data_IF_390264083495
#
_entry.id   IF_390264083495
#
_cell.length_a   1.000
_cell.length_b   1.000
_cell.length_c   1.000
_cell.angle_alpha   90.00
_cell.angle_beta   90.00
_cell.angle_gamma   90.00
#
_symmetry.space_group_name_H-M   'P 1'
#
loop_
_entity.id
_entity.type
_entity.pdbx_description
1 polymer ?
#
# COMPACT_ATOMS: atom_id res chain seq x y z
N UNK A 1 -2.35 -3.73 -10.86
CA UNK A 1 -1.30 -3.31 -9.88
C UNK A 1 -1.95 -4.07 -8.51
N UNK A 2 -1.83 -5.42 -7.97
CA UNK A 2 -2.85 -5.03 -6.49
C UNK A 2 -1.77 -5.80 -5.60
N UNK A 3 -1.25 -4.41 -4.91
CA UNK A 3 -0.68 -4.11 -3.80
C UNK A 3 -2.27 -3.84 -2.39
N UNK A 4 -1.81 -5.07 -1.80
CA UNK A 4 -2.68 -5.50 -0.86
C UNK A 4 -1.26 -5.28 0.87
N UNK A 5 -1.86 -3.78 1.52
CA UNK A 5 -1.51 -4.54 2.70
C UNK A 5 -2.17 -2.88 3.52
N UNK A 6 -3.75 -3.40 4.35
CA UNK A 6 -4.63 -2.87 4.62
C UNK A 6 -3.92 -2.68 6.29
N UNK A 7 -4.18 -1.29 6.89
CA UNK A 7 -3.97 -0.97 8.31
C UNK A 7 -4.41 0.40 8.55
N UNK A 8 -5.74 0.43 8.33
CA UNK A 8 -6.90 1.36 8.44
C UNK A 8 -7.94 0.06 9.13
N UNK A 9 -8.13 0.42 10.30
CA UNK A 9 -8.96 -0.79 10.88
C UNK A 9 -10.34 -0.67 10.54
N UNK A 10 -10.19 -1.81 10.05
CA UNK A 10 -11.57 -2.75 9.54
C UNK A 10 -11.44 -3.96 9.30
N UNK A 11 -11.43 -5.01 9.86
CA UNK A 11 -11.63 -6.56 9.94
C UNK A 11 -12.03 -7.28 8.33
N UNK A 12 -11.46 -7.52 7.42
CA UNK A 12 -11.53 -7.71 6.29
C UNK A 12 -10.84 -8.82 5.73
N UNK A 13 -10.69 -10.01 5.72
CA UNK A 13 -10.08 -10.92 5.29
C UNK A 13 -10.75 -11.12 3.59
N UNK A 14 -10.57 -10.71 2.51
CA UNK A 14 -11.19 -11.15 1.12
C UNK A 14 -10.29 -12.67 0.44
N UNK A 15 -10.95 -14.06 0.61
CA UNK A 15 -10.65 -14.90 0.14
C UNK A 15 -11.53 -14.63 -1.40
N UNK A 16 -10.51 -14.92 -2.49
CA UNK A 16 -11.27 -15.05 -3.69
C UNK A 16 -12.10 -16.19 -4.27
N UNK A 17 -13.33 -16.35 -4.14
CA UNK A 17 -14.47 -17.70 -4.81
C UNK A 17 -13.94 -17.73 -6.18
N UNK A 18 -13.64 -19.23 -6.16
CA UNK A 18 -13.44 -19.83 -7.00
C UNK A 18 -14.30 -19.49 -8.80
N UNK A 19 -13.82 -19.57 -9.98
CA UNK A 19 -14.39 -19.41 -11.21
C UNK A 19 -13.93 -20.87 -11.96
N UNK A 20 -14.84 -21.52 -12.27
CA UNK A 20 -14.85 -22.97 -13.30
C UNK A 20 -14.87 -22.27 -14.94
N UNK A 21 -14.30 -23.31 -15.56
CA UNK A 21 -13.78 -23.85 -17.19
C UNK A 21 -13.28 -22.29 -18.24
N UNK A 22 -12.11 -22.57 -18.36
CA UNK A 22 -11.37 -22.01 -19.58
C UNK A 22 -9.98 -22.20 -19.29
N UNK A 23 -9.19 -23.67 -19.68
CA UNK A 23 -7.72 -23.76 -20.10
C UNK A 23 -7.51 -22.44 -20.79
N UNK A 24 -6.09 -21.28 -20.11
CA UNK A 24 -5.83 -20.54 -20.79
C UNK A 24 -4.34 -20.71 -19.83
N UNK A 25 -3.31 -21.09 -20.95
CA UNK A 25 -2.46 -20.81 -19.66
C UNK A 25 -1.83 -19.39 -18.92
N UNK A 26 -2.51 -19.35 -17.70
CA UNK A 26 -1.83 -18.69 -16.98
C UNK A 26 -0.68 -18.43 -16.35
N UNK A 27 0.43 -17.95 -17.26
CA UNK A 27 1.22 -17.17 -16.04
C UNK A 27 0.96 -17.24 -14.92
N UNK A 28 1.17 -18.11 -13.96
CA UNK A 28 1.31 -17.76 -12.60
C UNK A 28 2.01 -16.48 -12.18
N UNK A 29 1.21 -15.32 -12.28
CA UNK A 29 2.25 -13.89 -11.99
C UNK A 29 2.17 -13.97 -10.69
N UNK A 30 3.25 -14.22 -10.10
CA UNK A 30 3.77 -14.63 -8.68
C UNK A 30 3.50 -13.36 -8.36
N UNK A 31 2.90 -13.35 -7.18
CA UNK A 31 3.01 -12.12 -6.20
C UNK A 31 3.88 -11.65 -6.11
N UNK A 32 4.47 -10.17 -6.21
CA UNK A 32 6.02 -9.46 -5.79
C UNK A 32 5.81 -9.75 -4.27
N UNK A 33 6.91 -10.13 -3.73
CA UNK A 33 7.13 -10.57 -2.50
C UNK A 33 7.48 -8.98 -1.52
N UNK A 34 6.87 -7.92 -1.75
CA UNK A 34 7.05 -6.24 -1.50
C UNK A 34 5.55 -6.29 -0.43
N UNK A 35 5.97 -5.72 1.06
CA UNK A 35 5.05 -5.38 1.80
C UNK A 35 4.69 -3.72 2.20
N UNK A 36 3.81 -3.14 2.00
CA UNK A 36 3.50 -1.83 1.22
C UNK A 36 3.10 -1.34 3.08
N UNK A 37 3.66 -0.46 3.65
CA UNK A 37 3.42 0.12 4.89
C UNK A 37 3.14 1.61 4.70
N UNK A 38 2.01 1.98 4.40
CA UNK A 38 1.48 4.13 4.10
C UNK A 38 0.92 4.64 5.64
N UNK A 39 2.01 5.45 6.04
CA UNK A 39 1.47 6.39 7.08
C UNK A 39 2.17 8.08 6.78
N UNK A 40 1.39 8.69 6.52
CA UNK A 40 1.59 9.72 5.97
C UNK A 40 2.10 10.36 7.41
N UNK A 41 2.19 10.53 8.83
CA UNK A 41 2.77 11.42 9.61
C UNK A 41 2.24 12.56 9.25
N UNK A 42 1.10 13.33 8.48
CA UNK A 42 0.79 14.67 8.64
C UNK A 42 0.24 15.28 9.96
N UNK A 43 -1.01 14.48 10.06
CA UNK A 43 -1.80 14.72 11.67
C UNK A 43 -1.11 14.17 12.36
N UNK A 44 -0.32 13.36 12.23
CA UNK A 44 0.15 12.29 13.83
C UNK A 44 1.30 11.22 13.55
N UNK A 45 2.39 11.38 14.10
CA UNK A 45 3.63 10.55 14.42
C UNK A 45 2.84 9.06 14.28
N UNK A 46 3.61 8.12 13.58
CA UNK A 46 2.88 6.68 13.32
C UNK A 46 2.94 5.98 14.74
N UNK A 47 1.97 5.35 15.46
CA UNK A 47 1.46 5.03 16.65
C UNK A 47 2.34 3.96 16.86
N UNK A 48 3.02 3.47 17.96
CA UNK A 48 3.87 2.53 18.36
C UNK A 48 3.69 1.20 18.14
N UNK A 49 2.36 0.74 18.44
CA UNK A 49 1.48 0.00 18.21
C UNK A 49 1.58 -0.43 16.79
N UNK A 50 1.63 0.18 15.79
CA UNK A 50 1.52 0.26 14.13
C UNK A 50 3.19 -0.16 13.73
N UNK A 51 4.03 0.62 14.25
CA UNK A 51 5.09 0.03 14.09
C UNK A 51 5.72 -1.58 14.68
N UNK A 52 5.12 -1.73 15.81
CA UNK A 52 5.88 -2.95 16.02
C UNK A 52 4.96 -3.92 15.43
N UNK A 53 3.90 -3.55 14.81
CA UNK A 53 3.10 -4.76 13.69
C UNK A 53 4.19 -4.67 12.23
N UNK A 54 4.81 -3.17 12.17
CA UNK A 54 5.48 -3.81 10.53
C UNK A 54 6.89 -4.03 11.17
N UNK A 55 7.62 -4.11 12.13
CA UNK A 55 8.66 -4.99 13.01
C UNK A 55 8.15 -6.25 12.67
N UNK A 56 7.12 -6.81 13.24
CA UNK A 56 6.58 -8.21 13.47
C UNK A 56 6.79 -8.91 11.72
N UNK A 57 5.98 -7.83 10.64
CA UNK A 57 6.00 -8.42 9.39
C UNK A 57 7.78 -8.69 8.83
N UNK A 58 8.36 -7.64 8.77
CA UNK A 58 9.95 -7.59 8.93
C UNK A 58 10.50 -9.09 9.09
N UNK A 59 9.96 -9.24 10.42
CA UNK A 59 10.67 -10.37 11.30
C UNK A 59 10.47 -11.94 10.65
N UNK A 60 8.57 -12.27 10.65
CA UNK A 60 8.07 -13.40 10.31
C UNK A 60 8.75 -13.30 8.65
N UNK A 61 8.83 -12.28 7.57
CA UNK A 61 9.30 -12.26 6.38
C UNK A 61 10.13 -11.72 5.54
N UNK A 62 11.41 -12.30 6.06
CA UNK A 62 12.88 -11.75 5.97
C UNK A 62 13.42 -11.62 4.53
N UNK A 63 12.40 -12.63 3.75
CA UNK A 63 12.68 -12.59 2.38
C UNK A 63 11.84 -11.70 1.37
N UNK A 64 11.14 -10.68 2.24
CA UNK A 64 10.30 -9.33 1.09
C UNK A 64 11.01 -8.54 1.66
N UNK A 65 10.58 -7.77 0.59
CA UNK A 65 10.95 -6.13 0.67
C UNK A 65 9.86 -5.52 1.52
N UNK A 66 10.33 -4.51 2.25
CA UNK A 66 9.48 -3.88 3.28
C UNK A 66 9.49 -2.29 2.51
N UNK A 67 8.19 -1.56 2.33
CA UNK A 67 8.38 -0.86 1.96
C UNK A 67 7.43 0.72 2.85
N UNK A 68 8.43 1.55 3.25
CA UNK A 68 7.44 2.26 3.94
C UNK A 68 7.11 3.66 3.28
N UNK A 69 5.79 4.50 2.77
CA UNK A 69 5.47 5.82 2.46
C UNK A 69 5.26 6.49 3.32
N UNK A 70 5.48 7.50 3.71
CA UNK A 70 5.61 8.48 4.44
C UNK A 70 5.34 9.77 3.47
N UNK A 71 4.76 10.94 4.03
CA UNK A 71 4.20 12.21 3.16
C UNK A 71 5.42 12.51 2.28
N UNK A 72 6.35 12.88 2.41
CA UNK A 72 7.62 13.31 1.98
C UNK A 72 8.10 12.76 1.00
N UNK A 73 8.07 10.85 0.89
CA UNK A 73 8.47 9.68 -0.39
C UNK A 73 7.11 9.77 -1.18
N UNK A 74 6.00 10.10 -0.83
CA UNK A 74 4.82 10.02 -1.52
C UNK A 74 4.46 11.33 -2.53
N UNK A 75 4.84 12.78 -1.80
CA UNK A 75 5.00 13.71 -2.46
C UNK A 75 6.36 13.73 -3.76
N UNK A 76 7.37 13.16 -3.29
CA UNK A 76 8.56 12.95 -4.24
C UNK A 76 8.00 12.04 -5.29
N UNK A 77 7.23 10.98 -5.32
CA UNK A 77 6.73 9.65 -6.04
C UNK A 77 5.92 10.63 -7.04
N UNK A 78 4.87 11.57 -6.50
CA UNK A 78 3.93 12.11 -7.57
C UNK A 78 4.60 12.83 -8.36
N UNK A 79 5.24 13.90 -7.40
CA UNK A 79 6.45 15.16 -9.09
C UNK A 79 6.83 14.03 -9.57
N UNK A 80 7.35 12.74 -9.18
CA UNK A 80 8.88 12.39 -10.07
C UNK A 80 8.12 11.57 -11.37
N UNK A 81 7.13 11.27 -11.45
CA UNK A 81 6.33 10.19 -12.16
C UNK A 81 4.81 10.22 -12.93
N UNK A 82 4.56 11.44 -12.20
CA UNK A 82 2.68 12.01 -11.99
C UNK A 82 2.81 13.15 -12.07
N UNK A 83 3.76 13.86 -12.58
CA UNK A 83 3.51 15.82 -12.11
C UNK A 83 2.67 16.48 -12.53
N UNK A 84 1.20 15.81 -13.38
CA UNK A 84 0.28 15.98 -14.17
C UNK A 84 -0.53 16.42 -12.99
N UNK A 85 -0.94 15.26 -12.03
CA UNK A 85 -1.93 14.94 -11.33
C UNK A 85 -1.33 15.76 -9.83
N UNK A 86 -0.08 16.34 -9.38
CA UNK A 86 0.52 17.17 -8.37
C UNK A 86 -0.86 18.18 -8.39
N UNK A 87 -1.33 18.77 -9.02
CA UNK A 87 -2.08 20.16 -8.53
C UNK A 87 -3.28 19.19 -8.21
N UNK A 88 -4.25 18.12 -8.68
CA UNK A 88 -5.23 17.25 -8.04
C UNK A 88 -4.86 17.14 -6.96
N UNK A 89 -3.94 16.06 -6.30
CA UNK A 89 -3.22 15.64 -5.37
C UNK A 89 -3.48 16.53 -4.06
N UNK A 90 -2.91 17.84 -4.42
CA UNK A 90 -3.21 18.68 -3.30
C UNK A 90 -4.18 19.00 -3.52
N UNK A 91 -5.26 19.07 -3.57
CA UNK A 91 -6.70 19.69 -3.35
C UNK A 91 -7.37 18.65 -2.79
N UNK A 92 -6.97 17.36 -2.70
CA UNK A 92 -8.15 16.58 -2.29
C UNK A 92 -8.10 17.08 -0.35
N UNK A 93 -9.17 17.02 0.19
CA UNK A 93 -9.62 17.35 1.34
C UNK A 93 -9.18 16.60 2.43
N UNK A 94 -9.24 15.55 2.18
CA UNK A 94 -8.89 14.25 3.24
C UNK A 94 -7.58 13.34 2.92
N UNK A 95 -6.65 13.20 3.86
CA UNK A 95 -5.54 12.12 3.60
C UNK A 95 -5.78 10.80 3.15
N UNK A 96 -7.45 9.99 3.41
CA UNK A 96 -7.57 9.23 2.96
C UNK A 96 -7.82 9.09 1.26
N UNK A 97 -8.30 10.31 0.85
CA UNK A 97 -8.03 10.25 -0.92
C UNK A 97 -7.11 10.16 -1.20
N UNK A 98 -5.97 11.05 -0.69
CA UNK A 98 -4.47 11.19 -0.76
C UNK A 98 -3.46 9.62 -0.78
N UNK A 99 -4.07 8.64 0.29
CA UNK A 99 -3.65 7.47 0.12
C UNK A 99 -4.18 6.53 -0.57
N UNK A 100 -5.28 6.76 -0.80
CA UNK A 100 -6.26 5.75 -1.85
C UNK A 100 -5.49 5.94 -3.71
N UNK A 101 -5.15 7.65 -4.08
CA UNK A 101 -4.04 7.88 -5.28
C UNK A 101 -3.24 7.17 -5.16
N UNK A 102 -2.57 6.69 -4.54
CA UNK A 102 -0.91 6.23 -4.64
C UNK A 102 -1.47 4.31 -4.53
N UNK A 103 -3.28 4.00 -4.59
CA UNK A 103 -2.66 2.56 -4.83
C UNK A 103 -2.79 2.02 -6.20
#
# INVERSE_FOLDING_TARGET
>A
MQIKILLIGQIGFVLNLISPMGINCITMKKVPKIIHQIWSGIDEPLPEKFKILGETWKHDYPNWQYEFWDNQRINEFIKKYYPQYWYVYCKYPFNVQRWDAIR
#
